data_IF_148965027361
#
_entry.id   IF_148965027361
#
_cell.length_a   1.000
_cell.length_b   1.000
_cell.length_c   1.000
_cell.angle_alpha   90.00
_cell.angle_beta   90.00
_cell.angle_gamma   90.00
#
_symmetry.space_group_name_H-M   'P 1'
#
loop_
_entity.id
_entity.type
_entity.pdbx_description
1 polymer ?
#
# COMPACT_ATOMS: atom_id res chain seq x y z
N UNK A 1 11.63 14.56 10.36
CA UNK A 1 12.57 14.47 10.85
C UNK A 1 12.15 14.25 13.06
N UNK A 2 11.14 14.57 13.13
CA UNK A 2 10.54 14.18 14.67
C UNK A 2 10.19 12.81 14.52
N UNK A 3 9.00 12.08 13.49
CA UNK A 3 8.53 11.65 12.94
C UNK A 3 9.19 9.74 13.18
N UNK A 4 10.69 10.01 13.13
CA UNK A 4 10.83 8.66 13.14
C UNK A 4 12.46 8.79 14.56
N UNK A 5 11.83 9.52 15.61
CA UNK A 5 12.48 9.84 16.31
C UNK A 5 12.72 8.69 17.70
N UNK A 6 11.41 8.37 17.77
CA UNK A 6 11.21 6.79 18.84
C UNK A 6 11.66 5.48 18.00
N UNK A 7 11.20 5.49 16.42
CA UNK A 7 11.73 4.34 15.64
C UNK A 7 13.95 4.14 15.65
N UNK A 8 14.02 5.35 15.88
CA UNK A 8 15.42 5.55 16.06
C UNK A 8 16.39 4.69 17.16
N UNK A 9 15.61 5.42 18.08
CA UNK A 9 15.81 5.36 19.61
C UNK A 9 16.00 3.63 19.90
N UNK A 10 14.51 3.19 19.26
CA UNK A 10 14.29 2.19 19.36
C UNK A 10 15.47 0.58 18.11
N UNK A 11 15.50 1.44 17.50
CA UNK A 11 16.87 0.98 16.51
C UNK A 11 17.91 0.81 17.10
N UNK A 12 18.68 1.99 17.62
CA UNK A 12 19.81 1.87 18.31
C UNK A 12 19.91 1.35 19.28
N UNK A 13 18.90 0.77 20.00
CA UNK A 13 18.75 -0.08 21.97
C UNK A 13 18.39 -1.10 21.60
N UNK A 14 18.42 -1.50 20.14
CA UNK A 14 17.96 -3.24 20.09
C UNK A 14 19.30 -4.01 19.82
N UNK A 15 19.77 -5.05 20.85
CA UNK A 15 20.87 -5.55 20.92
C UNK A 15 20.79 -6.67 19.01
N UNK A 16 19.75 -7.29 19.39
CA UNK A 16 19.67 -8.22 18.27
C UNK A 16 19.82 -7.36 16.70
N UNK A 17 19.08 -6.50 16.66
CA UNK A 17 19.54 -5.15 14.88
C UNK A 17 20.76 -5.34 15.17
N UNK A 18 21.71 -4.44 16.32
CA UNK A 18 23.05 -3.97 16.54
C UNK A 18 23.62 -5.11 15.90
N UNK A 19 23.73 -6.26 16.86
CA UNK A 19 24.85 -7.77 16.56
C UNK A 19 24.55 -8.14 15.30
N UNK A 20 22.90 -8.45 14.17
CA UNK A 20 22.63 -8.59 12.56
C UNK A 20 23.22 -7.58 12.16
N UNK A 21 23.44 -6.50 12.52
CA UNK A 21 24.44 -5.52 11.61
C UNK A 21 25.66 -5.29 11.64
N UNK A 22 26.22 -6.09 12.52
CA UNK A 22 27.63 -6.25 13.05
C UNK A 22 27.96 -7.80 12.07
N UNK A 23 27.08 -8.71 11.91
CA UNK A 23 27.35 -9.91 11.55
C UNK A 23 27.31 -9.80 9.98
N UNK A 24 26.26 -9.27 9.62
CA UNK A 24 26.88 -8.64 8.12
C UNK A 24 27.63 -7.28 7.46
N UNK A 25 28.67 -7.23 8.61
CA UNK A 25 29.36 -6.09 8.26
C UNK A 25 28.78 -4.32 7.97
N UNK A 26 27.48 -4.49 7.86
CA UNK A 26 26.71 -3.22 7.76
C UNK A 26 27.41 -2.34 8.87
N UNK A 27 27.51 -1.07 8.16
CA UNK A 27 27.58 0.34 9.07
C UNK A 27 26.05 0.71 9.56
N UNK A 28 25.79 0.90 11.43
CA UNK A 28 24.58 1.37 11.40
C UNK A 28 24.03 2.62 11.00
N UNK A 29 24.84 3.35 10.79
CA UNK A 29 24.36 5.11 10.56
C UNK A 29 23.70 5.26 8.67
N UNK A 30 24.90 4.39 8.27
CA UNK A 30 24.43 4.09 6.71
C UNK A 30 23.49 2.79 6.40
N UNK A 31 23.25 2.26 7.13
CA UNK A 31 22.29 1.73 7.29
C UNK A 31 20.66 1.77 7.75
N UNK A 32 20.52 3.03 8.84
CA UNK A 32 19.31 3.55 9.09
C UNK A 32 18.94 4.78 7.78
N UNK A 33 19.97 5.75 7.26
CA UNK A 33 19.55 6.37 6.07
C UNK A 33 18.84 5.61 4.54
N UNK A 34 19.46 4.29 4.58
CA UNK A 34 19.06 3.35 3.63
C UNK A 34 17.49 2.75 4.35
N UNK A 35 17.15 2.76 5.21
CA UNK A 35 16.18 2.38 6.10
C UNK A 35 14.72 3.49 6.01
N UNK A 36 15.53 4.86 6.00
CA UNK A 36 14.54 5.99 5.92
C UNK A 36 14.44 6.02 4.26
N UNK A 37 15.50 6.20 3.59
CA UNK A 37 14.95 6.46 2.12
C UNK A 37 14.16 5.26 1.50
N UNK A 38 14.47 4.13 1.98
CA UNK A 38 13.82 3.17 1.26
C UNK A 38 12.08 3.16 1.89
N UNK A 39 12.12 4.00 3.04
CA UNK A 39 10.91 3.71 3.63
C UNK A 39 9.73 4.87 3.01
N UNK A 40 10.87 6.38 3.04
CA UNK A 40 9.86 7.50 2.33
C UNK A 40 9.57 6.88 0.88
N UNK A 41 10.44 6.07 0.27
CA UNK A 41 10.08 5.99 -1.23
C UNK A 41 9.08 5.64 -1.73
N UNK A 42 8.85 3.80 -0.51
CA UNK A 42 7.82 2.81 -0.65
C UNK A 42 6.12 3.74 -0.38
N UNK A 43 6.44 4.46 0.80
CA UNK A 43 5.67 5.63 1.41
C UNK A 43 4.94 6.10 -0.55
N UNK A 44 6.00 7.12 -0.59
CA UNK A 44 5.37 7.86 -1.95
C UNK A 44 5.22 7.46 -3.14
N UNK A 45 5.71 6.03 -3.51
CA UNK A 45 4.96 5.38 -4.89
C UNK A 45 3.56 5.00 -4.88
N UNK A 46 3.19 4.78 -3.69
CA UNK A 46 1.86 3.74 -3.48
C UNK A 46 1.18 4.80 -1.99
N UNK A 47 0.29 5.96 -2.72
CA UNK A 47 -0.42 6.47 -2.60
C UNK A 47 -1.75 6.12 -3.01
N UNK A 48 -3.11 6.06 -2.35
CA UNK A 48 -4.11 6.26 -2.36
C UNK A 48 -4.59 6.28 -3.79
N UNK A 49 -4.95 5.12 -4.51
CA UNK A 49 -4.51 5.03 -6.20
C UNK A 49 -6.40 6.21 -6.58
N UNK A 50 -5.87 7.43 -7.13
CA UNK A 50 -6.93 8.19 -7.99
C UNK A 50 -7.00 7.86 -9.15
N UNK A 51 -8.45 7.51 -9.22
CA UNK A 51 -8.78 7.58 -10.95
C UNK A 51 -8.79 8.91 -11.27
N UNK A 52 -7.95 9.11 -12.43
CA UNK A 52 -8.59 10.40 -12.95
C UNK A 52 -9.67 9.80 -14.46
N UNK A 53 -10.56 10.89 -14.46
CA UNK A 53 -11.11 10.24 -15.86
C UNK A 53 -10.24 10.88 -16.85
N UNK A 54 -10.19 10.30 -18.48
CA UNK A 54 -9.46 10.65 -19.60
C UNK A 54 -9.94 12.04 -19.83
N UNK A 55 -11.12 12.39 -20.08
CA UNK A 55 -11.68 13.40 -20.42
C UNK A 55 -11.99 14.39 -19.29
N UNK A 56 -11.78 15.97 -19.74
CA UNK A 56 -12.90 16.73 -18.71
C UNK A 56 -14.38 16.65 -18.80
N UNK A 57 -14.95 17.23 -18.11
CA UNK A 57 -16.33 17.26 -18.18
C UNK A 57 -16.80 18.20 -19.59
N UNK A 58 -16.63 18.97 -19.82
CA UNK A 58 -16.47 19.43 -20.94
C UNK A 58 -16.58 18.85 -22.82
N UNK A 59 -14.91 17.94 -22.44
CA UNK A 59 -14.34 17.27 -23.19
C UNK A 59 -15.70 16.14 -23.01
N UNK A 60 -15.96 15.45 -22.45
CA UNK A 60 -16.78 13.89 -22.31
C UNK A 60 -18.17 14.69 -22.92
N UNK A 61 -18.69 15.86 -22.71
CA UNK A 61 -19.91 16.37 -22.98
C UNK A 61 -19.74 17.02 -24.35
N UNK A 62 -18.94 17.24 -25.53
CA UNK A 62 -18.47 17.56 -26.44
C UNK A 62 -18.41 16.21 -27.52
N UNK A 63 -17.63 15.01 -27.08
CA UNK A 63 -17.93 13.86 -27.53
C UNK A 63 -18.87 13.13 -27.58
N UNK A 64 -19.93 13.20 -26.87
CA UNK A 64 -21.29 12.52 -26.24
C UNK A 64 -21.95 12.91 -27.10
N UNK A 65 -22.17 14.80 -27.73
CA UNK A 65 -22.63 15.09 -28.77
C UNK A 65 -22.33 14.71 -29.98
N UNK A 66 -21.41 14.74 -30.18
CA UNK A 66 -20.05 14.33 -31.67
C UNK A 66 -21.00 12.98 -32.15
N UNK A 67 -20.79 11.91 -31.09
CA UNK A 67 -21.38 10.50 -31.07
C UNK A 67 -22.94 10.65 -31.37
N UNK A 68 -24.06 10.95 -31.05
CA UNK A 68 -25.23 11.03 -31.43
C UNK A 68 -25.29 11.75 -32.77
N UNK A 69 -24.58 13.36 -33.19
CA UNK A 69 -24.42 13.34 -34.50
C UNK A 69 -23.78 12.78 -35.59
N UNK A 70 -22.89 11.97 -35.38
CA UNK A 70 -22.59 11.49 -36.24
C UNK A 70 -23.26 10.96 -37.61
N UNK A 71 -22.78 11.58 -38.60
CA UNK A 71 -23.04 11.23 -39.86
C UNK A 71 -23.82 9.65 -40.17
N UNK A 72 -25.01 9.36 -40.07
CA UNK A 72 -26.05 8.42 -41.02
C UNK A 72 -26.66 7.18 -39.88
N UNK A 73 -25.47 6.94 -38.60
CA UNK A 73 -25.99 6.07 -37.81
C UNK A 73 -27.61 6.07 -37.40
N UNK A 74 -28.37 5.23 -37.71
CA UNK A 74 -29.93 4.88 -37.45
C UNK A 74 -29.63 3.81 -36.39
N UNK A 75 -30.11 4.13 -34.74
CA UNK A 75 -30.02 3.39 -34.01
C UNK A 75 -29.13 3.93 -32.92
N UNK A 76 -28.97 4.91 -32.10
CA UNK A 76 -28.04 5.20 -30.99
C UNK A 76 -28.96 4.96 -30.09
N UNK A 77 -28.55 4.06 -28.89
CA UNK A 77 -29.14 4.18 -27.32
C UNK A 77 -28.81 4.76 -26.27
N UNK A 78 -29.41 5.66 -25.38
CA UNK A 78 -28.49 6.24 -23.95
C UNK A 78 -28.59 4.84 -23.76
N UNK A 79 -27.31 4.75 -23.18
CA UNK A 79 -27.69 3.21 -21.84
C UNK A 79 -26.97 3.98 -20.58
N UNK A 80 -27.47 3.77 -19.22
CA UNK A 80 -27.24 3.82 -18.26
C UNK A 80 -26.55 3.04 -17.17
N UNK A 81 -25.56 2.37 -16.86
CA UNK A 81 -25.39 1.42 -16.34
C UNK A 81 -24.62 1.93 -14.59
N UNK A 82 -25.04 1.12 -13.71
CA UNK A 82 -23.96 0.85 -12.47
C UNK A 82 -23.73 -0.89 -11.92
N UNK A 83 -23.47 -0.97 -10.99
CA UNK A 83 -22.99 -2.62 -10.79
C UNK A 83 -24.07 -3.51 -10.81
N UNK A 84 -25.11 -3.24 -10.47
CA UNK A 84 -26.28 -3.98 -10.14
C UNK A 84 -27.98 -3.77 -11.30
N UNK A 85 -27.62 -2.56 -12.19
CA UNK A 85 -28.40 -2.67 -13.36
C UNK A 85 -28.29 -2.04 -14.40
N UNK A 86 -28.66 -2.10 -14.91
CA UNK A 86 -28.65 -1.25 -16.64
C UNK A 86 -29.82 -1.09 -17.41
N UNK A 87 -30.25 0.64 -17.86
CA UNK A 87 -31.31 0.49 -18.11
C UNK A 87 -31.12 1.67 -19.70
N UNK A 88 -31.31 1.26 -20.52
CA UNK A 88 -31.44 1.41 -21.74
C UNK A 88 -32.48 2.08 -22.59
N UNK A 89 -32.39 3.03 -23.54
CA UNK A 89 -33.34 3.84 -24.17
C UNK A 89 -32.85 4.23 -25.43
N UNK A 90 -33.54 3.89 -26.78
CA UNK A 90 -34.07 3.92 -28.03
C UNK A 90 -34.69 5.67 -28.02
N UNK A 91 -35.26 5.94 -27.30
CA UNK A 91 -36.28 7.03 -27.61
C UNK A 91 -36.02 8.26 -28.55
N UNK A 92 -35.96 8.73 -29.47
CA UNK A 92 -35.64 10.16 -30.36
C UNK A 92 -35.38 11.08 -29.09
N UNK A 93 -37.00 11.50 -28.38
CA UNK A 93 -36.62 12.63 -27.61
C UNK A 93 -35.88 12.83 -26.40
N UNK A 94 -35.83 11.96 -26.14
CA UNK A 94 -35.01 11.73 -24.93
C UNK A 94 -33.20 11.74 -25.39
N UNK A 95 -32.90 11.20 -26.57
CA UNK A 95 -32.03 11.19 -26.65
C UNK A 95 -31.18 12.85 -27.50
N UNK A 96 -32.35 13.28 -28.00
CA UNK A 96 -32.15 14.97 -28.40
C UNK A 96 -32.26 15.68 -27.08
N UNK A 97 -32.90 15.45 -26.05
CA UNK A 97 -32.64 15.93 -24.85
C UNK A 97 -31.37 16.24 -23.75
N UNK A 98 -30.83 14.93 -24.04
CA UNK A 98 -29.65 14.42 -23.10
C UNK A 98 -28.56 15.26 -24.30
N UNK A 99 -28.56 15.42 -25.87
CA UNK A 99 -28.06 16.31 -26.58
C UNK A 99 -27.78 17.50 -26.37
N UNK A 100 -28.83 17.89 -25.82
CA UNK A 100 -28.89 19.76 -25.66
C UNK A 100 -28.71 20.00 -24.33
N UNK A 101 -28.67 18.97 -23.26
CA UNK A 101 -27.88 19.04 -21.81
C UNK A 101 -26.48 18.88 -22.24
N UNK A 102 -26.08 18.34 -23.01
CA UNK A 102 -24.53 18.26 -23.64
C UNK A 102 -24.18 19.49 -24.25
N UNK A 103 -24.75 20.27 -25.02
CA UNK A 103 -24.38 21.87 -25.17
C UNK A 103 -24.44 22.64 -24.74
N UNK A 104 -25.12 22.46 -23.68
CA UNK A 104 -25.48 23.70 -22.39
C UNK A 104 -23.90 23.70 -21.54
N UNK A 105 -23.84 22.36 -21.49
CA UNK A 105 -22.16 21.72 -20.53
C UNK A 105 -21.44 22.80 -21.04
N UNK A 106 -21.34 22.52 -22.42
CA UNK A 106 -20.23 23.08 -23.45
C UNK A 106 -19.97 24.64 -23.58
N UNK A 107 -21.19 25.56 -23.69
CA UNK A 107 -21.39 27.12 -23.66
C UNK A 107 -21.69 27.36 -22.13
N UNK A 108 -21.18 26.68 -21.05
CA UNK A 108 -21.30 26.96 -19.56
C UNK A 108 -19.54 27.61 -19.65
N UNK A 109 -19.81 28.61 -18.68
CA UNK A 109 -18.47 29.63 -18.73
C UNK A 109 -17.74 28.97 -17.15
N UNK A 110 -18.45 27.97 -16.68
CA UNK A 110 -17.76 27.62 -15.31
C UNK A 110 -16.25 26.51 -15.91
N UNK A 111 -15.01 27.08 -15.23
CA UNK A 111 -13.60 26.62 -15.08
C UNK A 111 -13.69 25.80 -14.44
N UNK A 112 -14.62 25.36 -13.61
CA UNK A 112 -14.63 23.54 -13.01
C UNK A 112 -15.07 22.22 -14.46
N UNK A 113 -15.41 22.78 -15.46
CA UNK A 113 -15.64 21.79 -16.43
C UNK A 113 -14.36 21.63 -17.39
N UNK A 114 -13.48 22.39 -16.93
CA UNK A 114 -12.57 22.16 -18.05
C UNK A 114 -11.68 21.40 -16.75
N UNK A 115 -11.81 21.06 -15.51
CA UNK A 115 -11.12 20.52 -15.03
C UNK A 115 -11.12 18.56 -14.93
N UNK A 116 -9.89 17.60 -15.03
CA UNK A 116 -10.03 16.82 -15.14
C UNK A 116 -10.48 16.17 -13.58
N UNK A 117 -11.80 15.44 -13.67
CA UNK A 117 -12.41 14.73 -12.44
C UNK A 117 -11.29 13.67 -12.27
N UNK A 118 -10.97 14.05 -10.71
CA UNK A 118 -10.70 12.62 -9.91
C UNK A 118 -11.62 12.24 -9.15
N UNK A 119 -11.75 11.03 -8.63
CA UNK A 119 -12.24 10.31 -7.52
C UNK A 119 -11.31 9.58 -6.97
N UNK A 120 -10.68 9.29 -5.66
CA UNK A 120 -10.63 8.82 -4.93
C UNK A 120 -11.19 7.19 -4.87
N UNK A 121 -10.55 6.35 -5.22
CA UNK A 121 -10.81 5.02 -5.44
C UNK A 121 -11.34 4.49 -3.74
N UNK A 122 -11.92 3.71 -3.35
CA UNK A 122 -12.04 3.36 -2.03
C UNK A 122 -11.16 2.35 -2.61
N UNK A 123 -9.81 2.74 -2.16
CA UNK A 123 -8.39 1.50 -2.63
C UNK A 123 -8.68 0.84 -0.72
N UNK A 124 -9.05 -0.63 -0.34
CA UNK A 124 -8.60 -1.33 0.67
C UNK A 124 -7.31 -1.24 1.11
N UNK A 125 -7.48 -0.13 2.44
CA UNK A 125 -6.27 0.17 2.73
C UNK A 125 -5.00 -0.90 2.94
N UNK A 126 -5.81 -2.06 3.15
CA UNK A 126 -4.66 -3.31 3.28
C UNK A 126 -3.96 -3.65 1.99
N UNK A 127 -4.37 -3.41 0.96
CA UNK A 127 -4.04 -3.64 -0.52
C UNK A 127 -3.30 -2.57 -0.64
N UNK A 128 -3.09 -1.20 -0.72
CA UNK A 128 -2.14 -0.38 -0.43
C UNK A 128 -1.13 -0.62 0.37
N UNK A 129 -1.38 -0.96 1.46
CA UNK A 129 -0.38 -1.40 2.49
C UNK A 129 0.18 -2.95 2.47
N UNK A 130 -0.60 -3.83 1.73
CA UNK A 130 0.43 -4.97 1.15
C UNK A 130 1.56 -4.66 -0.08
N UNK A 131 1.15 -3.75 -1.06
CA UNK A 131 2.15 -3.19 -2.37
C UNK A 131 3.42 -2.45 -1.39
N UNK A 132 2.99 -1.31 -0.53
CA UNK A 132 3.89 -1.01 0.41
C UNK A 132 5.34 -1.70 1.04
N UNK A 133 4.34 -2.57 1.21
CA UNK A 133 5.22 -3.71 2.11
C UNK A 133 5.91 -4.98 1.03
N UNK A 134 5.15 -5.12 -0.15
CA UNK A 134 6.06 -6.18 -0.93
C UNK A 134 6.95 -5.42 -1.86
N UNK A 135 6.60 -4.03 -2.16
CA UNK A 135 8.12 -2.85 -2.59
C UNK A 135 8.99 -2.61 -1.75
N UNK A 136 9.15 -2.94 -0.65
CA UNK A 136 9.93 -2.19 0.95
C UNK A 136 11.15 -3.43 0.69
N UNK A 137 10.15 -4.95 1.19
CA UNK A 137 10.73 -5.80 0.85
C UNK A 137 11.88 -5.97 -0.04
N UNK A 138 11.13 -5.90 -1.54
CA UNK A 138 12.03 -6.10 -2.85
C UNK A 138 13.18 -5.39 -2.62
N UNK A 139 13.00 -3.95 -2.50
CA UNK A 139 14.45 -3.57 -2.11
C UNK A 139 15.62 -3.45 -1.13
N UNK A 140 14.87 -3.64 -0.09
CA UNK A 140 15.95 -4.23 1.16
C UNK A 140 16.06 -5.69 0.69
N UNK A 141 15.52 -6.77 0.23
CA UNK A 141 16.27 -8.32 -0.53
C UNK A 141 17.50 -7.76 -1.35
N UNK A 142 17.01 -7.00 -2.25
CA UNK A 142 18.18 -6.91 -3.38
C UNK A 142 19.50 -6.22 -2.81
N UNK A 143 19.01 -5.06 -1.82
CA UNK A 143 20.61 -4.59 -1.14
C UNK A 143 20.83 -5.27 -0.15
N UNK A 144 20.31 -6.10 0.61
CA UNK A 144 21.01 -7.59 1.20
C UNK A 144 21.61 -8.57 0.92
N UNK A 145 20.95 -9.27 -0.63
CA UNK A 145 21.62 -10.14 -1.44
C UNK A 145 22.88 -9.95 -2.08
N UNK A 146 22.76 -8.73 -2.48
CA UNK A 146 24.17 -7.85 -3.23
C UNK A 146 24.87 -7.84 -2.18
N UNK A 147 25.07 -7.16 -1.14
CA UNK A 147 26.13 -6.58 0.00
C UNK A 147 26.13 -7.53 1.67
N UNK A 148 25.43 -8.42 1.88
CA UNK A 148 25.43 -9.50 2.64
C UNK A 148 26.15 -10.84 2.54
N UNK A 149 26.79 -11.45 2.64
CA UNK A 149 27.51 -12.91 2.23
C UNK A 149 26.52 -13.44 3.22
N UNK A 150 26.73 -13.55 4.63
CA UNK A 150 26.15 -14.21 5.83
C UNK A 150 24.73 -14.69 4.89
N UNK A 151 24.33 -16.00 5.08
CA UNK A 151 23.09 -16.45 5.18
C UNK A 151 22.13 -16.43 6.49
N UNK A 152 23.09 -16.26 7.82
CA UNK A 152 22.60 -16.16 8.62
C UNK A 152 23.00 -14.88 9.85
N UNK A 153 21.89 -14.67 10.82
CA UNK A 153 20.46 -14.43 10.87
C UNK A 153 19.97 -14.29 9.51
N UNK A 154 18.67 -14.92 9.86
CA UNK A 154 17.49 -14.84 8.57
C UNK A 154 17.50 -13.28 8.09
N UNK A 155 18.32 -12.84 6.69
CA UNK A 155 17.41 -11.64 6.25
C UNK A 155 16.13 -11.11 6.12
N UNK A 156 15.17 -12.12 5.98
CA UNK A 156 13.83 -11.78 5.99
C UNK A 156 13.26 -11.31 7.10
N UNK A 157 13.66 -11.81 8.00
CA UNK A 157 13.15 -11.98 9.67
C UNK A 157 14.06 -10.64 10.05
N UNK A 158 15.26 -10.45 9.35
CA UNK A 158 15.96 -9.29 9.92
C UNK A 158 14.98 -7.89 8.76
N UNK A 159 14.64 -8.04 8.07
CA UNK A 159 13.63 -7.08 7.01
C UNK A 159 12.33 -6.68 7.70
N UNK A 160 11.56 -7.93 8.70
CA UNK A 160 10.36 -7.23 9.30
C UNK A 160 11.00 -6.74 10.21
N UNK A 161 11.46 -6.54 10.91
CA UNK A 161 11.62 -5.44 12.29
C UNK A 161 11.62 -4.43 11.16
N UNK A 162 12.36 -4.01 10.56
CA UNK A 162 12.50 -2.59 9.56
C UNK A 162 11.20 -2.46 9.22
N UNK A 163 10.08 -3.39 8.58
CA UNK A 163 9.28 -3.19 8.04
C UNK A 163 8.09 -2.63 9.41
N UNK A 164 8.25 -3.34 10.40
CA UNK A 164 7.92 -2.76 11.81
C UNK A 164 7.75 -1.70 11.82
N UNK A 165 9.24 -1.02 12.13
CA UNK A 165 9.61 0.07 12.63
C UNK A 165 9.65 1.37 11.56
N UNK A 166 9.22 1.06 10.09
CA UNK A 166 8.68 1.86 9.08
C UNK A 166 7.22 2.17 9.21
N UNK A 167 6.39 1.22 10.41
CA UNK A 167 4.88 1.66 10.51
C UNK A 167 4.35 1.02 8.93
N UNK A 168 5.06 0.52 8.22
CA UNK A 168 4.01 0.42 6.84
C UNK A 168 2.91 -0.90 7.65
N UNK A 169 3.36 -2.04 8.38
CA UNK A 169 2.29 -2.82 8.62
C UNK A 169 2.08 -2.20 9.93
N UNK A 170 0.48 -2.70 10.16
CA UNK A 170 -0.21 -2.27 11.44
C UNK A 170 0.55 -2.89 13.35
N UNK A 171 0.05 -2.61 14.17
CA UNK A 171 0.50 -2.71 15.60
C UNK A 171 -0.28 -4.18 15.88
N UNK A 172 -1.08 -4.99 14.95
CA UNK A 172 -0.94 -6.41 14.96
C UNK A 172 0.00 -7.09 14.41
N UNK A 173 1.26 -6.43 13.95
CA UNK A 173 2.55 -7.22 13.08
C UNK A 173 3.65 -7.32 14.16
N UNK A 174 3.12 -6.85 14.99
CA UNK A 174 4.47 -6.46 16.29
C UNK A 174 5.65 -7.51 16.63
N UNK A 175 4.54 -8.90 16.46
CA UNK A 175 5.45 -10.27 15.80
C UNK A 175 6.62 -10.07 14.94
N UNK A 176 6.54 -9.50 14.05
CA UNK A 176 7.84 -8.61 13.13
C UNK A 176 8.60 -8.01 13.28
N UNK A 177 8.72 -7.65 14.75
CA UNK A 177 9.92 -6.92 15.20
C UNK A 177 10.44 -7.60 16.51
N UNK A 178 9.36 -8.68 17.36
CA UNK A 178 10.34 -9.43 18.52
C UNK A 178 10.33 -11.29 17.94
N UNK A 179 9.96 -11.51 16.74
CA UNK A 179 10.08 -12.69 16.50
C UNK A 179 8.94 -13.59 16.99
N UNK A 180 8.08 -12.92 17.70
CA UNK A 180 7.65 -13.56 18.49
C UNK A 180 5.98 -13.37 18.70
N UNK A 181 4.70 -14.10 18.77
CA UNK A 181 3.38 -13.65 18.88
C UNK A 181 3.46 -13.67 20.95
N UNK A 182 3.20 -12.57 21.07
CA UNK A 182 2.56 -11.77 22.49
C UNK A 182 1.64 -12.04 23.02
N UNK A 183 1.67 -13.64 23.29
CA UNK A 183 0.51 -14.31 24.27
C UNK A 183 0.28 -13.70 25.58
N UNK A 184 -0.86 -13.04 25.90
CA UNK A 184 -1.09 -12.95 27.34
C UNK A 184 -1.15 -13.79 28.55
N UNK A 185 -0.70 -14.34 29.82
CA UNK A 185 -0.41 -15.21 30.34
C UNK A 185 -2.20 -14.99 30.93
N UNK A 186 -2.82 -14.14 31.09
CA UNK A 186 -4.35 -14.44 31.90
C UNK A 186 -5.34 -14.96 31.17
N UNK A 187 -6.13 -15.84 31.55
CA UNK A 187 -5.66 -16.65 32.86
C UNK A 187 -5.10 -17.83 32.77
N UNK A 188 -4.45 -18.18 34.01
CA UNK A 188 -3.65 -19.27 34.32
C UNK A 188 -3.98 -20.54 34.38
N UNK A 189 -4.57 -21.34 32.90
CA UNK A 189 -4.74 -22.29 32.62
C UNK A 189 -4.05 -23.57 32.08
N UNK A 190 -4.11 -24.70 32.33
CA UNK A 190 -3.38 -25.87 32.00
C UNK A 190 -2.59 -25.58 30.65
N UNK A 191 -3.27 -24.86 29.81
CA UNK A 191 -2.76 -24.95 28.33
C UNK A 191 -1.38 -23.43 28.86
N UNK A 192 -1.87 -22.43 29.44
CA UNK A 192 -1.00 -21.18 29.43
C UNK A 192 0.57 -21.83 30.52
N UNK A 193 0.12 -23.00 31.51
CA UNK A 193 1.61 -23.52 32.27
C UNK A 193 2.17 -24.32 31.07
N UNK A 194 1.24 -24.89 30.30
CA UNK A 194 2.25 -25.94 29.29
C UNK A 194 3.15 -24.92 28.28
N UNK A 195 2.46 -24.26 27.82
CA UNK A 195 3.27 -22.64 26.43
C UNK A 195 4.17 -22.29 27.14
N UNK A 196 4.14 -21.63 28.76
CA UNK A 196 5.43 -20.70 29.70
C UNK A 196 6.67 -22.06 29.61
N UNK A 197 6.25 -23.32 29.77
CA UNK A 197 7.01 -24.32 30.00
C UNK A 197 7.75 -24.56 28.45
N UNK A 198 7.51 -24.44 27.27
CA UNK A 198 7.72 -24.48 25.54
C UNK A 198 8.11 -23.53 25.16
N UNK A 199 7.78 -22.46 25.89
CA UNK A 199 8.37 -21.00 24.86
C UNK A 199 9.25 -20.22 26.11
N UNK A 200 8.53 -19.94 27.13
CA UNK A 200 9.32 -19.11 27.90
C UNK A 200 8.60 -18.06 28.09
N UNK A 201 9.06 -17.24 28.70
CA UNK A 201 8.53 -15.71 28.64
C UNK A 201 9.32 -14.79 28.50
N UNK A 202 9.05 -13.57 27.98
CA UNK A 202 9.41 -12.05 27.91
C UNK A 202 9.15 -11.25 28.72
N UNK A 203 9.35 -9.98 29.04
CA UNK A 203 8.54 -8.78 29.39
C UNK A 203 8.76 -7.79 28.49
N UNK A 204 7.67 -7.79 28.06
CA UNK A 204 7.75 -6.40 26.87
C UNK A 204 6.96 -5.34 27.54
N UNK A 205 7.12 -4.17 27.11
CA UNK A 205 6.56 -2.52 27.58
C UNK A 205 5.34 -2.63 29.36
N UNK A 206 6.86 -3.35 30.35
CA UNK A 206 6.44 -3.50 31.43
C UNK A 206 5.38 -4.69 31.12
N UNK A 207 4.69 -5.64 30.94
CA UNK A 207 4.00 -6.76 30.73
C UNK A 207 4.88 -7.79 30.41
N UNK A 208 4.79 -9.18 31.16
CA UNK A 208 4.82 -10.37 30.97
C UNK A 208 3.97 -11.44 30.03
N UNK A 209 4.81 -11.81 28.77
CA UNK A 209 4.01 -12.35 27.51
C UNK A 209 4.45 -13.88 27.90
N UNK A 210 4.31 -14.60 27.37
CA UNK A 210 4.63 -15.61 26.73
C UNK A 210 5.21 -15.84 25.18
N UNK A 211 6.41 -16.02 24.78
CA UNK A 211 7.26 -15.92 23.52
C UNK A 211 7.25 -16.82 22.38
N UNK A 212 5.76 -17.14 21.77
CA UNK A 212 5.36 -18.45 21.10
C UNK A 212 6.07 -17.39 19.48
N UNK A 213 7.26 -18.31 19.09
CA UNK A 213 7.75 -18.61 18.10
C UNK A 213 7.14 -18.47 16.56
N UNK A 214 7.44 -16.85 16.08
CA UNK A 214 6.54 -17.19 14.55
C UNK A 214 7.39 -16.66 13.22
N UNK A 215 7.35 -17.36 12.38
CA UNK A 215 8.26 -17.42 11.32
C UNK A 215 7.88 -16.08 10.08
N UNK A 216 8.47 -15.54 10.83
CA UNK A 216 8.31 -14.13 10.45
C UNK A 216 8.50 -13.63 8.83
N UNK A 217 9.63 -14.63 8.21
CA UNK A 217 9.92 -14.68 7.24
C UNK A 217 8.80 -15.19 6.14
N UNK A 218 8.07 -15.80 6.20
CA UNK A 218 7.13 -16.75 5.95
C UNK A 218 5.95 -15.94 6.06
N UNK A 219 5.26 -15.58 7.25
CA UNK A 219 4.16 -14.75 6.98
C UNK A 219 4.42 -13.08 5.74
N UNK A 220 5.28 -12.63 5.76
CA UNK A 220 5.65 -11.68 4.95
C UNK A 220 5.60 -12.43 3.41
N UNK A 221 6.11 -13.12 3.43
CA UNK A 221 6.36 -14.27 2.16
C UNK A 221 4.98 -14.55 1.68
N UNK A 222 4.35 -15.22 2.07
CA UNK A 222 2.59 -15.69 1.92
C UNK A 222 2.14 -14.44 2.15
N UNK A 223 2.35 -12.81 2.76
CA UNK A 223 1.50 -11.79 2.65
C UNK A 223 1.93 -11.09 0.92
N UNK A 224 2.77 -11.03 1.04
CA UNK A 224 3.47 -10.57 -0.40
C UNK A 224 2.52 -10.91 -2.20
N UNK A 225 2.93 -12.35 -1.62
CA UNK A 225 2.84 -13.59 -2.68
C UNK A 225 1.38 -13.21 -3.20
N UNK A 226 0.30 -12.68 -2.37
CA UNK A 226 -0.81 -12.70 -2.90
C UNK A 226 -1.51 -10.88 -3.35
N UNK A 227 -0.11 -10.70 -3.24
CA UNK A 227 -0.04 -9.46 -4.13
C UNK A 227 -0.27 -9.59 -5.76
N UNK A 228 -1.13 -9.68 -6.47
CA UNK A 228 -0.87 -9.44 -7.87
C UNK A 228 -0.66 -8.36 -8.48
N UNK A 229 -0.83 -7.78 -8.13
CA UNK A 229 -0.28 -6.20 -8.46
C UNK A 229 1.26 -5.82 -8.57
N UNK A 230 2.09 -5.59 -9.80
CA UNK A 230 3.02 -4.58 -9.31
C UNK A 230 2.13 -3.35 -9.72
N UNK A 231 2.78 -2.02 -9.25
CA UNK A 231 2.35 -0.80 -9.50
C UNK A 231 2.13 -0.38 -10.63
N UNK A 232 0.91 0.24 -10.58
CA UNK A 232 0.96 0.40 -12.34
C UNK A 232 1.61 1.91 -12.32
N UNK A 233 2.76 2.07 -13.02
CA UNK A 233 3.58 2.73 -13.73
C UNK A 233 3.66 4.26 -13.52
N UNK A 234 1.88 4.64 -13.65
CA UNK A 234 1.16 5.78 -13.82
C UNK A 234 0.85 6.37 -12.59
N UNK A 235 1.19 5.84 -11.56
CA UNK A 235 1.02 6.44 -9.94
C UNK A 235 2.43 6.98 -9.12
N UNK A 236 3.99 7.16 -9.54
CA UNK A 236 4.98 7.19 -9.47
C UNK A 236 5.29 9.22 -9.53
N UNK A 237 4.82 9.95 -8.42
CA UNK A 237 5.33 11.22 -8.83
C UNK A 237 6.57 11.21 -8.68
N UNK A 238 7.64 10.55 -8.86
CA UNK A 238 8.86 10.38 -8.98
C UNK A 238 8.68 10.34 -10.72
N UNK A 239 8.53 10.02 -11.30
CA UNK A 239 8.50 9.22 -12.71
C UNK A 239 7.74 10.36 -13.96
N UNK A 240 7.10 11.53 -13.04
CA UNK A 240 6.74 12.09 -14.28
C UNK A 240 7.58 13.78 -14.29
N UNK A 241 8.44 13.24 -14.42
CA UNK A 241 9.47 14.74 -15.17
C UNK A 241 10.04 13.43 -16.65
N UNK A 242 9.16 14.72 -17.32
CA UNK A 242 9.01 14.70 -18.41
C UNK A 242 10.57 15.33 -19.38
N UNK A 243 11.70 14.82 -19.28
CA UNK A 243 12.81 14.94 -20.55
C UNK A 243 12.53 15.25 -21.44
#
# INVERSE_FOLDING_TARGET
MEEFKEAYNTYLSNDEIQNTLNIYKLNADKFWLLFLFITDFANGCFIYSMQSEKYTIRETANRMSQLINKNGARNYSLTLSCEEDTISSNNPLLIALFEDFCAKLNDNEDNFLDTIYYRTLEVVESTVRTKKMKFFVELFRYFLYNHVEVRQPSRMSFIGKFLYLSKIVGEDKEFYYTGYKLTSITPETHMTNFLIKRYGTIIWRDKKYIKEPEDVGKDIADTIKKCTDYAPTSTSTYICSTL
#
